data_IF_361552942826
#
_entry.id   IF_361552942826
#
_cell.length_a   1.000
_cell.length_b   1.000
_cell.length_c   1.000
_cell.angle_alpha   90.00
_cell.angle_beta   90.00
_cell.angle_gamma   90.00
#
_symmetry.space_group_name_H-M   'P 1'
#
loop_
_entity.id
_entity.type
_entity.pdbx_description
1 polymer ?
#
# COMPACT_ATOMS: atom_id res chain seq x y z
N UNK A 1 10.64 -8.80 8.67
CA UNK A 1 8.95 -8.49 7.68
C UNK A 1 7.77 -8.21 8.26
N UNK A 2 7.90 -7.43 9.35
CA UNK A 2 7.05 -6.97 10.21
C UNK A 2 6.64 -5.34 9.89
N UNK A 3 5.47 -4.94 9.88
CA UNK A 3 5.10 -3.30 9.55
C UNK A 3 5.77 -2.54 10.45
N UNK A 4 6.34 -2.94 11.68
CA UNK A 4 6.92 -2.60 12.06
C UNK A 4 8.05 -1.75 11.56
N UNK A 5 9.35 -3.17 11.16
CA UNK A 5 10.50 -3.24 10.12
C UNK A 5 10.26 -2.13 8.87
N UNK A 6 9.06 -2.48 8.63
CA UNK A 6 9.14 -1.83 6.95
C UNK A 6 8.84 -0.23 7.31
N UNK A 7 8.50 0.13 8.50
CA UNK A 7 8.27 1.25 8.59
C UNK A 7 9.47 2.46 9.29
N UNK A 8 10.18 1.50 10.26
CA UNK A 8 11.53 1.53 10.88
C UNK A 8 12.71 1.50 9.22
N UNK A 9 12.42 0.60 8.38
CA UNK A 9 13.41 0.87 7.01
C UNK A 9 13.02 2.24 6.44
N UNK A 10 11.48 2.73 6.29
CA UNK A 10 11.17 3.92 5.61
C UNK A 10 12.04 4.59 6.18
N UNK A 11 12.04 5.47 7.79
CA UNK A 11 12.53 6.10 8.76
C UNK A 11 14.21 6.39 8.17
N UNK A 12 15.23 5.05 8.11
CA UNK A 12 16.29 5.35 7.60
C UNK A 12 16.90 5.36 6.12
N UNK A 13 15.74 5.25 5.46
CA UNK A 13 15.92 5.64 3.67
C UNK A 13 15.59 7.26 3.65
N UNK A 14 14.75 7.65 4.58
CA UNK A 14 14.31 9.25 4.52
C UNK A 14 15.38 9.86 5.23
N UNK A 15 15.57 9.21 6.46
CA UNK A 15 17.34 9.69 7.04
C UNK A 15 18.45 9.88 6.24
N UNK A 16 18.93 8.87 5.30
CA UNK A 16 19.72 8.92 4.66
C UNK A 16 19.69 9.78 3.34
N UNK A 17 18.62 10.53 2.89
CA UNK A 17 18.20 11.18 1.63
C UNK A 17 17.89 12.73 2.76
N UNK A 18 18.20 13.17 3.84
CA UNK A 18 17.73 14.15 4.75
C UNK A 18 16.59 14.47 4.31
N UNK A 19 15.65 13.21 4.13
CA UNK A 19 13.98 13.93 4.53
C UNK A 19 13.74 14.79 5.74
N UNK A 20 13.48 16.17 6.03
CA UNK A 20 13.00 16.34 7.09
C UNK A 20 11.46 17.11 7.48
N UNK A 21 10.89 16.03 6.46
CA UNK A 21 9.04 16.11 6.42
C UNK A 21 8.99 16.09 4.97
N UNK A 22 7.08 15.84 5.09
CA UNK A 22 6.42 16.26 3.66
C UNK A 22 5.37 15.08 3.67
N UNK A 23 4.82 15.31 2.43
CA UNK A 23 3.46 14.61 1.92
C UNK A 23 3.46 12.83 1.62
N UNK A 24 3.60 12.25 2.36
CA UNK A 24 3.40 10.74 2.36
C UNK A 24 2.44 10.32 0.86
N UNK A 25 2.76 9.24 0.05
CA UNK A 25 1.54 8.64 -1.17
C UNK A 25 2.19 7.24 -1.15
N UNK A 26 1.69 6.40 -0.87
CA UNK A 26 1.66 5.01 -0.38
C UNK A 26 0.69 4.24 -1.96
N UNK A 27 1.06 3.10 -1.59
CA UNK A 27 0.29 2.00 -2.37
C UNK A 27 0.37 0.84 -1.94
N UNK A 28 -0.34 -0.51 -2.16
CA UNK A 28 -0.70 -1.90 -1.73
C UNK A 28 -0.05 -2.16 0.05
N UNK A 29 1.01 -2.69 0.35
CA UNK A 29 1.10 -3.14 1.33
C UNK A 29 1.89 -1.64 1.45
N UNK A 30 2.50 -0.52 0.90
CA UNK A 30 3.05 0.58 1.37
C UNK A 30 1.97 1.41 2.49
N UNK A 31 0.54 1.31 1.87
CA UNK A 31 -0.33 1.90 2.56
C UNK A 31 -0.76 1.31 4.01
N UNK A 32 -0.18 0.11 4.53
CA UNK A 32 -0.14 -0.88 5.64
C UNK A 32 1.45 -0.34 6.37
N UNK A 33 2.14 -0.15 6.16
CA UNK A 33 3.47 0.90 6.25
C UNK A 33 3.16 1.94 6.41
N UNK A 34 2.06 2.87 5.72
CA UNK A 34 1.74 4.35 5.68
C UNK A 34 0.91 3.94 7.28
N UNK A 35 -0.23 3.50 7.62
CA UNK A 35 -0.63 3.35 8.79
C UNK A 35 0.15 3.12 9.90
N UNK A 36 1.57 2.67 10.22
CA UNK A 36 2.24 2.35 11.36
C UNK A 36 2.86 3.59 11.30
N UNK A 37 3.39 4.53 10.19
CA UNK A 37 3.88 5.49 10.38
C UNK A 37 3.04 6.85 11.16
N UNK A 38 1.54 6.47 10.82
CA UNK A 38 0.54 7.56 10.83
C UNK A 38 0.39 7.35 12.61
N UNK A 39 0.61 6.04 12.85
CA UNK A 39 0.30 5.25 14.04
C UNK A 39 1.26 6.31 15.28
N UNK A 40 2.62 6.04 14.66
CA UNK A 40 3.49 6.66 15.24
C UNK A 40 3.48 8.27 15.68
N UNK A 41 2.93 8.79 14.61
CA UNK A 41 3.02 10.32 14.21
C UNK A 41 1.66 10.76 15.58
N UNK A 42 1.01 9.45 15.42
CA UNK A 42 -0.44 10.08 16.58
C UNK A 42 0.03 9.98 17.82
N UNK A 43 1.40 9.37 18.83
CA UNK A 43 1.70 9.00 19.58
C UNK A 43 2.66 10.01 19.81
N UNK A 44 3.04 10.64 19.33
CA UNK A 44 4.37 11.49 19.54
C UNK A 44 5.59 10.43 19.14
N UNK A 45 6.17 9.18 18.86
CA UNK A 45 6.73 8.91 19.07
C UNK A 45 7.94 8.57 16.89
N UNK A 46 7.74 10.35 16.45
CA UNK A 46 8.40 9.78 15.08
C UNK A 46 9.82 10.69 15.80
N UNK A 47 10.42 10.27 14.55
CA UNK A 47 12.17 10.60 14.66
C UNK A 47 12.57 11.95 14.42
N UNK A 48 13.19 12.37 16.08
CA UNK A 48 13.47 14.11 15.53
C UNK A 48 14.05 14.58 14.73
N UNK A 49 14.79 13.63 14.16
CA UNK A 49 15.59 14.44 13.08
C UNK A 49 14.26 14.75 11.70
N UNK A 50 13.02 14.37 11.80
CA UNK A 50 12.25 14.70 11.06
C UNK A 50 11.49 15.91 11.62
N UNK A 51 11.87 16.90 11.72
CA UNK A 51 11.68 18.06 12.19
C UNK A 51 10.05 18.75 11.55
N UNK A 52 9.91 18.53 10.54
CA UNK A 52 9.02 19.25 9.55
C UNK A 52 7.61 18.42 9.50
N UNK A 53 7.97 17.03 10.17
CA UNK A 53 6.80 15.87 10.29
C UNK A 53 5.75 15.57 9.03
N UNK A 54 5.18 15.04 8.95
CA UNK A 54 4.18 14.37 8.47
C UNK A 54 3.50 15.44 7.59
N UNK A 55 2.36 16.08 6.37
CA UNK A 55 1.81 17.23 5.67
C UNK A 55 0.91 16.60 5.18
N UNK A 56 0.37 15.42 4.70
CA UNK A 56 -0.34 14.83 4.51
C UNK A 56 -0.61 13.30 3.77
N UNK A 57 -1.25 12.50 3.80
CA UNK A 57 -1.01 11.48 3.18
C UNK A 57 -2.27 10.63 2.07
N UNK A 58 -1.52 9.97 1.13
CA UNK A 58 -2.61 9.85 -0.04
C UNK A 58 -2.40 8.47 -0.15
N UNK A 59 -3.68 7.45 0.17
CA UNK A 59 -3.94 6.19 0.29
C UNK A 59 -4.00 5.35 -0.84
N UNK A 60 -3.48 4.77 -1.56
CA UNK A 60 -3.89 3.72 -2.92
C UNK A 60 -3.91 2.85 -3.06
N UNK A 61 -5.38 1.79 -2.83
CA UNK A 61 -5.40 0.66 -3.55
C UNK A 61 -4.48 -0.37 -2.44
N UNK A 62 -4.49 0.09 -1.04
CA UNK A 62 -3.91 -0.78 -0.26
C UNK A 62 -5.25 -1.61 0.27
N UNK A 63 -4.43 -2.74 0.78
CA UNK A 63 -5.43 -3.89 1.66
C UNK A 63 -5.56 -3.72 2.90
N UNK A 64 -5.98 -2.38 3.53
CA UNK A 64 -6.01 -2.07 4.86
C UNK A 64 -6.98 -2.43 5.93
N UNK A 65 -8.15 -2.89 4.92
CA UNK A 65 -9.14 -3.47 6.35
C UNK A 65 -9.36 -4.81 6.03
N UNK A 66 -8.83 -6.15 6.90
CA UNK A 66 -8.59 -7.17 6.42
C UNK A 66 -9.91 -7.96 6.54
N UNK A 67 -10.76 -7.17 6.87
CA UNK A 67 -12.83 -8.10 6.52
C UNK A 67 -12.99 -7.75 4.96
N UNK A 68 -12.56 -6.82 4.43
CA UNK A 68 -12.80 -6.59 3.09
C UNK A 68 -11.78 -7.00 2.16
N UNK A 69 -10.42 -7.34 2.44
CA UNK A 69 -9.85 -8.13 1.88
C UNK A 69 -9.78 -9.79 1.40
N UNK A 70 -10.06 -10.04 -0.19
CA UNK A 70 -10.15 -11.09 -0.52
C UNK A 70 -8.90 -11.87 -1.31
N UNK A 71 -8.10 -12.69 0.36
CA UNK A 71 -7.02 -13.18 -0.20
C UNK A 71 -7.21 -14.61 -1.35
N UNK A 72 -6.45 -14.52 -2.17
CA UNK A 72 -6.06 -15.05 -3.13
C UNK A 72 -5.55 -16.67 -2.60
N UNK A 73 -5.65 -17.94 -2.98
CA UNK A 73 -5.57 -19.37 -2.86
C UNK A 73 -4.00 -19.19 -2.12
N UNK A 74 -3.37 -18.57 -3.55
CA UNK A 74 -1.58 -18.79 -3.69
C UNK A 74 -1.48 -17.69 -1.89
N UNK A 75 -1.97 -16.45 -1.98
CA UNK A 75 -2.07 -15.77 -0.51
C UNK A 75 -2.05 -16.87 0.87
N UNK A 76 -3.04 -17.32 0.95
CA UNK A 76 -3.72 -18.55 1.58
C UNK A 76 -2.48 -19.68 1.93
N UNK A 77 -1.91 -19.97 0.75
CA UNK A 77 -0.50 -21.12 0.84
C UNK A 77 0.80 -20.81 1.29
N UNK A 78 0.69 -19.01 1.20
CA UNK A 78 1.96 -18.70 1.28
C UNK A 78 2.01 -18.20 3.18
N UNK A 79 1.01 -18.46 3.38
CA UNK A 79 0.49 -17.50 4.66
C UNK A 79 0.76 -18.89 5.81
N UNK A 80 0.46 -19.90 5.45
CA UNK A 80 0.62 -21.46 5.72
C UNK A 80 2.05 -21.94 6.13
N UNK A 81 2.57 -22.98 7.11
CA UNK A 81 3.21 -23.75 7.25
C UNK A 81 3.99 -24.12 6.41
N UNK A 82 3.25 -24.34 5.12
CA UNK A 82 3.77 -24.61 3.72
C UNK A 82 4.16 -23.93 2.77
N UNK A 83 4.43 -22.61 3.36
CA UNK A 83 4.72 -21.52 2.38
C UNK A 83 6.13 -21.41 1.87
N UNK A 84 6.53 -21.57 2.67
CA UNK A 84 7.91 -22.20 2.42
C UNK A 84 8.89 -23.02 1.25
N UNK A 85 7.64 -23.84 0.71
CA UNK A 85 8.06 -24.34 -0.07
C UNK A 85 7.56 -23.96 -1.69
N UNK A 86 6.91 -22.86 -1.83
CA UNK A 86 6.52 -21.90 -2.71
C UNK A 86 7.65 -21.32 -3.48
N UNK A 87 8.90 -21.29 -3.00
CA UNK A 87 9.75 -20.24 -2.87
C UNK A 87 10.56 -20.52 -4.49
N UNK A 88 10.18 -21.77 -4.92
CA UNK A 88 10.75 -22.40 -6.31
C UNK A 88 9.94 -22.41 -7.24
N UNK A 89 8.62 -22.16 -6.89
CA UNK A 89 7.63 -22.07 -8.20
C UNK A 89 7.09 -21.16 -8.42
N UNK A 90 7.30 -20.30 -7.98
CA UNK A 90 6.84 -18.49 -9.14
C UNK A 90 8.14 -18.72 -10.28
N UNK A 91 7.57 -18.51 -11.57
CA UNK A 91 8.40 -18.22 -12.77
C UNK A 91 7.70 -17.25 -13.29
N UNK A 92 7.65 -16.25 -14.19
CA UNK A 92 7.54 -15.27 -15.04
C UNK A 92 6.29 -15.40 -14.87
N UNK A 93 6.03 -16.67 -15.92
CA UNK A 93 4.86 -16.72 -16.41
C UNK A 93 3.20 -16.82 -15.35
N UNK A 94 4.22 -17.18 -14.03
CA UNK A 94 3.17 -17.40 -13.12
C UNK A 94 3.28 -16.18 -12.22
N UNK A 95 4.04 -15.24 -12.37
CA UNK A 95 4.04 -13.96 -12.04
C UNK A 95 3.07 -13.38 -13.25
N UNK A 96 3.34 -13.05 -13.79
CA UNK A 96 2.30 -12.08 -15.00
C UNK A 96 1.10 -12.79 -15.03
N UNK A 97 0.65 -14.05 -14.89
CA UNK A 97 -0.74 -14.37 -14.77
C UNK A 97 -1.31 -13.87 -13.43
N UNK A 98 -0.65 -13.99 -12.54
CA UNK A 98 -1.11 -13.20 -11.22
C UNK A 98 -0.94 -11.79 -11.24
N UNK A 99 -0.45 -11.12 -11.42
CA UNK A 99 -0.28 -9.58 -12.17
C UNK A 99 -1.81 -9.33 -12.59
N UNK A 100 -1.63 -9.67 -13.86
CA UNK A 100 -2.88 -9.57 -14.74
C UNK A 100 -4.00 -9.60 -13.47
N UNK A 101 -4.43 -10.93 -13.22
CA UNK A 101 -5.04 -11.40 -12.38
C UNK A 101 -5.36 -10.41 -10.70
N UNK A 102 -4.71 -9.57 -10.61
CA UNK A 102 -4.88 -8.78 -9.26
C UNK A 102 -4.99 -7.03 -9.86
N UNK A 103 -4.56 -7.07 -11.23
CA UNK A 103 -4.82 -6.00 -11.65
C UNK A 103 -6.07 -5.04 -11.64
N UNK A 104 -6.90 -6.73 -12.15
CA UNK A 104 -8.45 -6.51 -12.74
C UNK A 104 -8.79 -5.95 -14.13
N UNK A 105 -7.67 -5.43 -14.99
CA UNK A 105 -8.11 -5.17 -16.24
C UNK A 105 -7.02 -5.38 -16.87
N UNK A 106 -7.03 -5.10 -18.12
CA UNK A 106 -5.89 -5.51 -19.36
C UNK A 106 -5.04 -4.44 -19.60
N UNK A 107 -4.26 -2.90 -18.77
CA UNK A 107 -4.20 -2.09 -19.87
C UNK A 107 -2.89 -1.93 -18.98
N UNK A 108 -2.15 -3.45 -18.28
CA UNK A 108 -0.58 -3.43 -18.32
C UNK A 108 -0.40 -3.96 -19.59
N UNK A 109 1.24 -3.00 -19.63
CA UNK A 109 2.23 -3.84 -20.92
C UNK A 109 2.75 -4.92 -20.13
N UNK A 110 3.34 -6.25 -21.48
CA UNK A 110 4.37 -6.76 -20.80
C UNK A 110 5.52 -6.17 -20.34
N UNK A 111 5.76 -4.89 -21.35
CA UNK A 111 7.47 -4.61 -20.55
C UNK A 111 6.87 -3.87 -18.64
N UNK A 112 5.90 -3.49 -18.53
CA UNK A 112 5.26 -2.95 -17.21
C UNK A 112 5.56 -4.01 -16.14
N UNK A 113 4.80 -5.29 -16.64
CA UNK A 113 5.05 -6.66 -15.64
C UNK A 113 6.42 -7.38 -16.42
N UNK A 114 7.15 -7.14 -16.84
CA UNK A 114 9.05 -7.23 -16.51
C UNK A 114 10.06 -6.65 -15.99
N UNK A 115 9.50 -5.48 -15.50
CA UNK A 115 9.55 -4.49 -14.89
C UNK A 115 9.80 -4.93 -13.22
N UNK A 116 8.16 -5.08 -13.08
CA UNK A 116 7.93 -5.51 -11.87
C UNK A 116 8.39 -7.20 -11.59
N UNK A 117 8.42 -7.79 -12.17
CA UNK A 117 9.49 -8.95 -12.05
C UNK A 117 11.15 -9.18 -11.87
N UNK A 118 11.40 -8.15 -12.78
CA UNK A 118 12.72 -7.85 -12.28
C UNK A 118 12.90 -7.25 -11.02
N UNK A 119 12.41 -6.65 -10.49
CA UNK A 119 12.07 -5.79 -9.23
C UNK A 119 12.34 -6.68 -7.99
N UNK A 120 10.95 -7.99 -8.23
CA UNK A 120 10.55 -8.66 -7.45
C UNK A 120 12.07 -9.94 -7.21
N UNK A 121 12.63 -10.32 -7.95
CA UNK A 121 13.66 -11.23 -8.71
C UNK A 121 14.68 -10.96 -7.41
N UNK A 122 15.08 -9.35 -7.86
CA UNK A 122 16.39 -8.56 -7.27
C UNK A 122 16.65 -9.19 -5.86
N UNK A 123 17.90 -9.77 -5.52
CA UNK A 123 18.20 -9.97 -4.35
C UNK A 123 17.58 -11.65 -3.59
N UNK A 124 17.01 -12.44 -4.79
CA UNK A 124 16.31 -13.16 -4.35
C UNK A 124 14.77 -13.19 -3.88
N UNK A 125 14.06 -11.97 -4.14
CA UNK A 125 12.97 -11.24 -3.59
C UNK A 125 11.68 -12.16 -3.71
N UNK A 126 12.11 -12.79 -5.04
CA UNK A 126 10.50 -13.83 -5.48
C UNK A 126 10.66 -15.37 -4.28
N UNK A 127 12.16 -15.62 -3.99
CA UNK A 127 11.87 -16.83 -3.15
C UNK A 127 11.47 -16.60 -1.61
N UNK A 128 11.57 -15.29 -1.23
CA UNK A 128 11.15 -14.41 0.31
C UNK A 128 9.58 -14.39 0.05
N UNK A 129 8.33 -14.35 -0.91
CA UNK A 129 7.46 -13.78 -1.16
C UNK A 129 6.49 -14.40 0.15
N UNK A 130 6.86 -15.59 0.84
CA UNK A 130 6.28 -16.45 2.10
C UNK A 130 6.61 -15.73 3.34
N UNK A 131 7.74 -14.95 3.18
CA UNK A 131 8.30 -13.96 4.40
C UNK A 131 7.27 -12.83 4.31
N UNK A 132 7.56 -12.34 3.32
CA UNK A 132 6.95 -10.76 2.48
C UNK A 132 5.25 -10.96 2.86
N UNK A 133 4.80 -11.88 2.80
CA UNK A 133 3.11 -12.21 3.02
C UNK A 133 2.52 -12.15 4.26
N UNK A 134 3.40 -12.01 5.34
CA UNK A 134 3.51 -12.08 6.75
C UNK A 134 2.85 -10.87 7.65
N UNK A 135 3.25 -10.22 6.55
CA UNK A 135 2.57 -8.68 7.41
C UNK A 135 0.83 -8.35 7.49
N UNK A 136 0.56 -9.69 6.99
CA UNK A 136 -1.27 -9.66 7.03
C UNK A 136 -1.28 -10.31 8.87
N UNK A 137 -0.42 -11.04 8.90
CA UNK A 137 -0.37 -11.50 10.87
C UNK A 137 -0.36 -10.09 11.72
N UNK A 138 0.05 -9.24 10.97
CA UNK A 138 0.51 -7.77 12.30
C UNK A 138 -0.84 -7.23 11.51
N UNK A 139 -1.01 -7.00 10.41
CA UNK A 139 -2.83 -6.53 10.75
C UNK A 139 -4.00 -6.75 11.06
N UNK A 140 -3.88 -8.73 11.05
CA UNK A 140 -4.77 -9.11 12.14
C UNK A 140 -4.79 -8.91 13.77
N UNK A 141 -3.63 -8.15 14.32
CA UNK A 141 -2.95 -8.29 15.35
C UNK A 141 -3.23 -6.45 16.02
N UNK A 142 -3.15 -6.12 15.06
CA UNK A 142 -2.97 -4.67 15.05
C UNK A 142 -4.05 -3.64 14.32
N UNK A 143 -4.88 -4.17 13.33
CA UNK A 143 -5.87 -3.24 12.59
C UNK A 143 -6.67 -2.27 13.23
N UNK A 144 -7.59 -2.75 14.00
CA UNK A 144 -8.48 -2.36 14.85
C UNK A 144 -8.06 -1.89 16.38
N UNK A 145 -6.82 -2.06 16.86
CA UNK A 145 -6.07 -1.83 18.32
C UNK A 145 -5.45 -0.57 17.64
N UNK A 146 -4.63 -0.47 16.29
CA UNK A 146 -3.80 0.71 16.70
C UNK A 146 -4.02 1.60 15.56
N UNK A 147 -3.85 0.26 14.22
CA UNK A 147 -3.71 1.44 13.27
C UNK A 147 -4.92 1.94 12.63
N UNK A 148 -6.38 1.58 12.20
CA UNK A 148 -7.70 2.48 11.97
C UNK A 148 -7.61 3.15 13.09
N UNK A 149 -7.70 3.32 14.57
CA UNK A 149 -7.71 4.05 15.83
C UNK A 149 -6.85 5.44 14.97
N UNK A 150 -6.25 5.04 14.61
CA UNK A 150 -4.52 6.36 14.24
C UNK A 150 -5.51 6.97 13.19
N UNK A 151 -5.89 6.82 12.26
CA UNK A 151 -6.30 7.14 10.85
C UNK A 151 -7.64 7.93 11.05
N UNK A 152 -8.30 7.49 12.09
CA UNK A 152 -9.75 8.22 12.50
C UNK A 152 -9.25 9.25 13.92
N UNK A 153 -7.93 9.25 14.37
CA UNK A 153 -7.85 10.53 15.20
C UNK A 153 -6.67 11.34 14.40
N UNK A 154 -6.45 11.25 13.33
CA UNK A 154 -5.13 11.85 12.86
C UNK A 154 -5.87 13.58 11.93
N UNK A 155 -5.34 14.55 12.36
CA UNK A 155 -5.67 15.24 11.69
C UNK A 155 -5.06 16.03 10.40
N UNK A 156 -4.45 14.70 9.98
CA UNK A 156 -3.45 15.46 8.47
C UNK A 156 -4.17 15.20 7.37
N UNK A 157 -4.38 16.24 6.65
CA UNK A 157 -5.50 15.85 5.30
C UNK A 157 -4.72 14.49 4.50
N UNK A 158 -5.99 13.85 4.52
CA UNK A 158 -5.96 12.54 3.79
C UNK A 158 -6.33 12.72 2.56
N UNK A 159 -6.03 11.87 1.39
CA UNK A 159 -6.65 11.43 0.32
C UNK A 159 -6.84 9.89 -0.13
N UNK A 160 -7.91 9.73 -0.36
CA UNK A 160 -7.66 8.10 -0.31
C UNK A 160 -8.42 7.78 -1.85
N UNK A 161 -7.12 7.85 -2.92
CA UNK A 161 -7.38 8.19 -4.07
C UNK A 161 -7.09 6.14 -5.01
N UNK A 162 -8.85 5.68 -5.35
CA UNK A 162 -8.63 3.98 -5.73
C UNK A 162 -9.02 4.08 -7.38
N UNK A 163 -8.27 2.73 -7.64
CA UNK A 163 -8.83 2.31 -8.98
C UNK A 163 -10.11 1.68 -8.37
N UNK A 164 -11.51 1.57 -9.53
CA UNK A 164 -12.80 0.73 -9.29
C UNK A 164 -12.53 -0.65 -9.96
N UNK A 165 -11.73 -0.98 -10.84
CA UNK A 165 -11.04 -2.26 -11.18
C UNK A 165 -10.33 -3.39 -10.21
N UNK A 166 -10.02 -2.58 -9.23
CA UNK A 166 -9.05 -3.52 -8.26
C UNK A 166 -9.36 -5.16 -7.95
N UNK A 167 -9.39 -6.23 -8.22
CA UNK A 167 -9.42 -6.97 -7.99
C UNK A 167 -8.87 -7.83 -6.51
N UNK A 168 -8.30 -7.26 -6.36
CA UNK A 168 -7.36 -7.42 -4.62
C UNK A 168 -7.96 -6.75 -3.50
N UNK A 169 -7.69 -5.16 -3.90
CA UNK A 169 -7.98 -4.19 -2.92
C UNK A 169 -9.16 -3.39 -3.43
N UNK A 170 -10.27 -4.21 -3.17
CA UNK A 170 -11.74 -3.83 -3.95
C UNK A 170 -12.06 -2.33 -3.29
N UNK A 171 -12.35 -1.52 -4.53
CA UNK A 171 -13.11 -0.47 -4.05
C UNK A 171 -13.92 0.01 -2.82
N UNK A 172 -14.60 -0.89 -2.45
CA UNK A 172 -15.37 -1.42 -1.24
C UNK A 172 -14.61 -0.75 -0.13
N UNK A 173 -13.27 -0.92 -0.16
CA UNK A 173 -12.38 -0.99 1.05
C UNK A 173 -12.24 0.52 0.86
N UNK A 174 -12.18 1.64 -0.01
CA UNK A 174 -11.99 2.92 -0.38
C UNK A 174 -13.23 3.27 0.18
N UNK A 175 -14.85 3.33 0.22
CA UNK A 175 -15.48 3.74 0.64
C UNK A 175 -16.02 3.81 2.25
N UNK A 176 -15.28 1.85 2.90
CA UNK A 176 -15.41 1.54 3.59
C UNK A 176 -14.50 2.95 4.97
N UNK A 177 -12.93 2.76 4.41
CA UNK A 177 -11.74 4.07 5.04
C UNK A 177 -12.76 5.24 5.30
N UNK A 178 -13.48 5.91 4.19
CA UNK A 178 -14.00 7.26 4.11
C UNK A 178 -15.40 7.54 5.12
N UNK A 179 -16.29 6.63 4.86
CA UNK A 179 -17.18 6.45 5.80
C UNK A 179 -17.11 6.33 7.04
N UNK A 180 -16.44 5.17 7.53
CA UNK A 180 -16.04 4.80 8.82
C UNK A 180 -15.07 5.11 9.70
N UNK A 181 -13.65 5.42 8.84
CA UNK A 181 -12.35 5.57 9.44
C UNK A 181 -11.77 7.09 9.60
N UNK A 182 -11.96 7.50 8.24
CA UNK A 182 -10.86 8.62 7.52
C UNK A 182 -12.23 9.62 7.29
N UNK A 183 -13.53 10.34 8.24
CA UNK A 183 -14.40 10.49 7.35
C UNK A 183 -14.32 12.09 7.15
N UNK A 184 -12.90 13.01 7.12
CA UNK A 184 -12.62 14.03 6.80
C UNK A 184 -12.12 13.59 5.72
N UNK A 185 -11.32 12.55 4.89
CA UNK A 185 -10.93 12.28 3.86
C UNK A 185 -11.31 12.59 2.41
N UNK A 186 -10.51 13.32 1.56
CA UNK A 186 -11.15 12.97 0.37
C UNK A 186 -11.02 11.78 -0.32
N UNK A 187 -12.34 11.50 -0.92
CA UNK A 187 -12.24 10.46 -1.49
C UNK A 187 -12.45 10.68 -3.07
N UNK A 188 -11.22 9.83 -3.91
CA UNK A 188 -11.16 9.90 -5.13
C UNK A 188 -11.53 8.40 -5.90
N UNK A 189 -12.02 8.17 -6.59
CA UNK A 189 -12.65 6.85 -7.28
C UNK A 189 -12.10 7.05 -9.09
N UNK A 190 -10.73 6.79 -8.83
CA UNK A 190 -10.49 6.54 -10.53
C UNK A 190 -10.76 5.32 -11.20
N UNK A 191 -11.86 6.15 -12.25
CA UNK A 191 -12.66 5.01 -13.64
C UNK A 191 -11.94 4.33 -14.17
N UNK A 192 -12.49 2.67 -14.18
CA UNK A 192 -11.35 2.56 -15.22
C UNK A 192 -10.34 1.96 -14.91
N UNK A 193 -9.49 2.34 -13.78
CA UNK A 193 -8.05 1.67 -13.10
C UNK A 193 -8.17 0.71 -12.38
N UNK A 194 -7.50 -0.48 -12.50
CA UNK A 194 -7.05 -1.45 -11.44
C UNK A 194 -6.07 -1.37 -10.46
N UNK A 195 -5.39 -2.58 -9.45
CA UNK A 195 -4.78 -2.38 -8.98
C UNK A 195 -3.30 -1.58 -8.91
N UNK A 196 -2.60 -1.58 -9.97
CA UNK A 196 -1.56 -1.07 -10.57
C UNK A 196 -1.63 0.33 -11.25
N UNK A 197 -2.52 1.21 -10.78
CA UNK A 197 -3.58 2.58 -11.29
C UNK A 197 -1.59 3.36 -11.89
N UNK A 198 -0.89 3.26 -11.14
CA UNK A 198 0.55 4.34 -11.13
C UNK A 198 1.25 3.99 -12.65
N UNK A 199 0.67 2.41 -12.73
CA UNK A 199 1.75 1.90 -14.23
C UNK A 199 0.80 1.85 -15.45
N UNK A 200 -0.54 1.33 -14.69
CA UNK A 200 -1.58 1.41 -16.40
C UNK A 200 -2.11 2.32 -16.81
N UNK A 201 -2.00 3.53 -16.03
CA UNK A 201 -2.44 4.95 -16.51
C UNK A 201 -1.87 5.82 -15.25
N UNK A 202 -0.74 5.84 -15.92
CA UNK A 202 -0.29 6.96 -14.92
C UNK A 202 -0.28 8.47 -15.53
N UNK A 203 -1.01 8.79 -16.24
CA UNK A 203 -1.35 10.20 -16.59
C UNK A 203 -2.73 10.03 -15.73
N UNK A 204 -3.36 9.59 -16.12
CA UNK A 204 -4.29 9.71 -15.15
C UNK A 204 -4.34 9.56 -13.35
N UNK A 205 -3.69 8.64 -12.94
CA UNK A 205 -3.04 8.37 -11.50
C UNK A 205 -2.29 9.75 -11.50
N UNK A 206 -1.98 10.50 -11.79
CA UNK A 206 -0.95 11.53 -11.53
C UNK A 206 -2.05 13.28 -11.20
N UNK A 207 -3.27 12.93 -12.63
CA UNK A 207 -4.04 14.24 -12.59
C UNK A 207 -4.43 13.62 -11.36
N UNK A 208 -5.43 12.78 -11.15
CA UNK A 208 -6.22 12.80 -9.51
C UNK A 208 -5.30 13.33 -8.39
N UNK A 209 -4.30 12.38 -8.04
CA UNK A 209 -3.21 12.88 -7.03
C UNK A 209 -3.04 14.03 -6.88
N UNK A 210 -2.53 15.01 -7.96
CA UNK A 210 -2.31 16.14 -7.97
C UNK A 210 -3.38 17.40 -8.29
N UNK A 211 -4.39 16.45 -8.25
CA UNK A 211 -5.29 17.55 -7.99
C UNK A 211 -5.69 17.72 -6.19
N UNK A 212 -5.60 16.95 -5.58
CA UNK A 212 -5.75 16.82 -3.77
C UNK A 212 -3.98 17.64 -3.87
N UNK A 213 -3.28 17.41 -4.13
CA UNK A 213 -1.90 18.41 -3.97
C UNK A 213 -2.36 19.73 -4.28
N UNK A 214 -2.80 20.66 -5.12
CA UNK A 214 -3.17 21.52 -5.47
C UNK A 214 -4.18 22.57 -4.48
N UNK A 215 -4.78 21.72 -3.70
CA UNK A 215 -5.49 21.70 -2.97
C UNK A 215 -5.29 22.16 -1.66
N UNK A 216 -4.63 21.50 -1.17
CA UNK A 216 -3.93 21.68 0.63
C UNK A 216 -2.02 22.40 0.21
N UNK A 217 -2.01 22.83 -0.66
CA UNK A 217 -0.84 23.62 -0.95
C UNK A 217 -0.65 25.13 -1.44
N UNK A 218 -1.72 25.35 -1.22
CA UNK A 218 -2.67 26.36 -1.41
C UNK A 218 -2.78 27.69 0.26
#
# INVERSE_FOLDING_TARGET
YSLFEQADTVFEVWKHFGVQGGHMLSHDMGDSVATEIVARHENGIMPGWLSEGLQSLTFTNGSMVLELADLRITQKILLSKYGHLMKNVLSFKIFNQQIRGAHGNDNLSVEEIQTLWESNTLQDGNQKTYLTIKYLNDRKRFEKTRWLPALAQTKLPIHICWGDEDAVARVEMAYHLKEKVCKNAELTIMKGLGHFCQMGSPEKWIEYVSAFYKKILI
#
